data_IF_741772813524
#
_entry.id   IF_741772813524
#
_cell.length_a   1.000
_cell.length_b   1.000
_cell.length_c   1.000
_cell.angle_alpha   90.00
_cell.angle_beta   90.00
_cell.angle_gamma   90.00
#
_symmetry.space_group_name_H-M   'P 1'
#
loop_
_entity.id
_entity.type
_entity.pdbx_description
1 polymer ?
#
# COMPACT_ATOMS: atom_id res chain seq x y z
N UNK A 1 14.89 5.37 -2.93
CA UNK A 1 15.34 4.75 -4.41
C UNK A 1 14.58 5.19 -5.33
N UNK A 2 14.88 5.36 -6.90
CA UNK A 2 14.19 6.14 -7.43
C UNK A 2 14.02 4.18 -8.64
N UNK A 3 12.53 3.48 -8.36
CA UNK A 3 12.67 2.57 -9.33
C UNK A 3 12.64 3.03 -10.21
N UNK A 4 13.27 2.24 -11.29
CA UNK A 4 12.93 1.99 -12.82
C UNK A 4 12.50 0.94 -13.36
N UNK A 5 11.05 1.37 -13.85
CA UNK A 5 10.04 0.33 -14.57
C UNK A 5 10.08 0.98 -16.05
N UNK A 6 9.63 -0.70 -16.53
CA UNK A 6 9.32 -0.70 -18.03
C UNK A 6 7.90 -1.43 -17.79
N UNK A 7 7.06 -1.45 -18.69
CA UNK A 7 6.25 -2.41 -19.01
C UNK A 7 6.14 -3.34 -20.23
N UNK A 8 6.21 -4.15 -20.42
CA UNK A 8 5.83 -5.16 -21.86
C UNK A 8 4.87 -5.65 -22.21
N UNK A 9 4.18 -5.39 -22.92
CA UNK A 9 2.92 -5.86 -23.39
C UNK A 9 3.08 -6.81 -24.47
N UNK A 10 2.40 -7.55 -24.36
CA UNK A 10 2.25 -8.76 -25.46
C UNK A 10 0.74 -9.17 -25.79
N UNK A 11 0.51 -9.28 -27.61
CA UNK A 11 -0.77 -9.40 -27.85
C UNK A 11 -0.19 -10.88 -28.68
N UNK A 12 -1.52 -11.45 -28.31
CA UNK A 12 -1.19 -13.28 -29.07
C UNK A 12 -2.35 -12.92 -30.25
N UNK A 13 -2.32 -14.02 -31.02
CA UNK A 13 -3.18 -14.40 -32.48
C UNK A 13 -4.65 -14.15 -32.01
N UNK A 14 -4.97 -14.31 -30.90
CA UNK A 14 -6.46 -14.48 -30.05
C UNK A 14 -7.05 -13.05 -29.35
N UNK A 15 -5.70 -11.94 -29.45
CA UNK A 15 -6.34 -10.79 -29.02
C UNK A 15 -6.09 -10.57 -27.05
N UNK A 16 -5.41 -11.85 -26.42
CA UNK A 16 -5.19 -12.29 -25.45
C UNK A 16 -4.13 -10.98 -25.24
N UNK A 17 -3.84 -10.33 -24.23
CA UNK A 17 -3.19 -9.22 -23.73
C UNK A 17 -2.36 -9.38 -22.55
N UNK A 18 -1.03 -9.63 -22.25
CA UNK A 18 -0.44 -10.14 -21.30
C UNK A 18 0.44 -8.71 -21.11
N UNK A 19 0.49 -7.95 -19.59
CA UNK A 19 0.94 -7.14 -19.72
C UNK A 19 2.34 -7.19 -18.37
N UNK A 20 3.60 -6.79 -18.46
CA UNK A 20 4.85 -7.78 -17.79
C UNK A 20 5.01 -6.26 -17.14
N UNK A 21 5.02 -5.87 -16.34
CA UNK A 21 5.79 -4.52 -15.15
C UNK A 21 7.62 -5.25 -14.90
N UNK A 22 8.35 -4.77 -15.23
CA UNK A 22 9.87 -4.85 -15.46
C UNK A 22 10.73 -4.08 -14.61
N UNK A 23 11.60 -4.56 -13.58
CA UNK A 23 12.41 -3.63 -13.10
C UNK A 23 13.86 -3.79 -13.80
N UNK A 24 14.39 -2.72 -14.39
CA UNK A 24 15.31 -2.64 -15.47
C UNK A 24 16.47 -2.32 -14.92
N UNK A 25 16.72 -2.44 -13.79
CA UNK A 25 17.97 -2.48 -12.90
C UNK A 25 18.44 -3.51 -12.78
N UNK A 26 17.47 -4.52 -12.27
CA UNK A 26 17.67 -5.75 -12.03
C UNK A 26 16.66 -7.34 -13.65
N UNK A 27 16.42 -6.44 -14.34
CA UNK A 27 15.94 -7.15 -15.31
C UNK A 27 14.87 -8.34 -14.58
N UNK A 28 14.54 -8.04 -13.68
CA UNK A 28 13.19 -9.06 -13.35
C UNK A 28 11.74 -8.59 -13.41
N UNK A 29 11.20 -9.82 -13.58
CA UNK A 29 9.54 -9.04 -13.74
C UNK A 29 9.04 -8.99 -11.86
N UNK A 30 8.38 -7.57 -11.52
CA UNK A 30 8.32 -7.15 -10.53
C UNK A 30 6.89 -8.52 -10.08
N UNK A 31 6.01 -8.68 -10.82
CA UNK A 31 5.04 -9.77 -10.93
C UNK A 31 4.64 -10.71 -12.25
N UNK A 32 3.51 -11.59 -12.02
CA UNK A 32 3.77 -12.94 -12.87
C UNK A 32 3.16 -12.39 -13.98
N UNK A 33 2.40 -10.62 -13.82
CA UNK A 33 1.96 -9.97 -15.28
C UNK A 33 0.20 -10.16 -14.96
N UNK A 34 -0.22 -9.77 -15.73
CA UNK A 34 -1.86 -9.50 -16.20
C UNK A 34 -2.07 -10.01 -17.51
N UNK A 35 -3.05 -10.83 -17.63
CA UNK A 35 -3.39 -11.39 -18.87
C UNK A 35 -4.83 -10.93 -18.87
N UNK A 36 -5.26 -10.53 -19.47
CA UNK A 36 -6.55 -10.44 -20.37
C UNK A 36 -6.43 -11.11 -21.53
N UNK A 37 -7.63 -11.94 -21.33
CA UNK A 37 -8.10 -13.15 -22.18
C UNK A 37 -8.75 -12.70 -23.41
N UNK A 38 -9.41 -11.85 -23.18
CA UNK A 38 -10.18 -11.31 -24.60
C UNK A 38 -10.24 -9.42 -24.42
N UNK A 39 -10.33 -9.18 -25.28
CA UNK A 39 -10.68 -7.06 -25.21
C UNK A 39 -11.87 -6.95 -25.63
N UNK A 40 -12.56 -7.83 -26.10
CA UNK A 40 -14.17 -7.48 -26.64
C UNK A 40 -15.26 -8.07 -25.57
N UNK A 41 -15.00 -8.77 -24.43
CA UNK A 41 -15.49 -9.01 -23.76
C UNK A 41 -15.42 -9.11 -22.06
N UNK A 42 -16.07 -7.61 -21.91
CA UNK A 42 -15.84 -6.73 -21.06
C UNK A 42 -15.83 -7.18 -19.54
N UNK A 43 -16.63 -8.63 -19.47
CA UNK A 43 -16.72 -9.27 -18.55
C UNK A 43 -15.50 -10.11 -18.14
N UNK A 44 -14.55 -10.38 -19.45
CA UNK A 44 -13.29 -11.40 -18.91
C UNK A 44 -12.45 -10.02 -18.17
N UNK A 45 -12.80 -8.77 -18.19
CA UNK A 45 -12.04 -8.15 -17.61
C UNK A 45 -11.60 -8.14 -16.33
N UNK A 46 -10.66 -8.62 -15.28
CA UNK A 46 -10.67 -8.43 -13.89
C UNK A 46 -10.81 -6.89 -13.28
N UNK A 47 -9.87 -6.34 -13.73
CA UNK A 47 -9.99 -4.85 -13.76
C UNK A 47 -11.43 -3.79 -13.97
N UNK A 48 -12.43 -4.08 -13.86
CA UNK A 48 -13.40 -3.07 -14.11
C UNK A 48 -14.01 -2.21 -12.90
N UNK A 49 -14.49 -1.43 -13.23
CA UNK A 49 -15.37 -0.39 -11.85
C UNK A 49 -16.23 -1.17 -11.18
N UNK A 50 -16.88 -1.89 -11.30
CA UNK A 50 -17.76 -2.81 -10.50
C UNK A 50 -17.13 -3.25 -9.39
N UNK A 51 -15.98 -4.45 -9.72
CA UNK A 51 -14.99 -4.55 -8.92
C UNK A 51 -14.98 -3.70 -7.73
N UNK A 52 -14.71 -2.65 -7.53
CA UNK A 52 -14.93 -1.59 -6.55
C UNK A 52 -15.78 -1.91 -5.66
N UNK A 53 -17.22 -1.77 -5.72
CA UNK A 53 -18.34 -2.55 -5.34
C UNK A 53 -18.28 -3.89 -4.61
N UNK A 54 -17.43 -5.34 -4.35
CA UNK A 54 -17.38 -6.16 -4.66
C UNK A 54 -16.21 -6.70 -3.69
N UNK A 55 -15.16 -5.93 -4.55
CA UNK A 55 -13.85 -6.51 -3.65
C UNK A 55 -13.65 -6.33 -2.17
N UNK A 56 -13.31 -7.70 -1.62
CA UNK A 56 -12.99 -7.22 -0.26
C UNK A 56 -12.48 -5.93 0.33
N UNK A 57 -12.66 -5.42 1.34
CA UNK A 57 -11.97 -4.39 1.86
C UNK A 57 -10.42 -4.75 2.69
N UNK A 58 -9.49 -4.25 2.18
CA UNK A 58 -8.08 -4.75 3.68
C UNK A 58 -8.92 -4.29 4.70
N UNK A 59 -8.07 -5.23 5.69
CA UNK A 59 -8.35 -4.83 7.38
C UNK A 59 -7.08 -5.22 8.26
N UNK A 60 -7.26 -4.76 9.03
CA UNK A 60 -6.09 -4.59 10.09
C UNK A 60 -6.88 -5.99 11.59
N UNK A 61 -5.87 -6.76 11.58
CA UNK A 61 -6.04 -8.16 12.77
C UNK A 61 -6.23 -7.56 14.16
N UNK A 62 -6.70 -8.09 14.81
CA UNK A 62 -6.98 -7.94 16.54
C UNK A 62 -5.69 -7.53 17.19
N UNK A 63 -4.40 -8.20 16.73
CA UNK A 63 -3.24 -8.20 16.88
C UNK A 63 -2.60 -7.34 16.87
N UNK A 64 -2.83 -6.06 15.47
CA UNK A 64 -2.17 -5.35 15.12
C UNK A 64 -1.89 -4.95 15.96
N UNK A 65 -0.38 -3.77 15.82
CA UNK A 65 0.15 -2.88 16.44
C UNK A 65 1.35 -1.86 15.63
N UNK A 66 1.82 -0.63 15.57
CA UNK A 66 2.95 -0.53 15.12
C UNK A 66 3.81 -0.35 16.36
N UNK A 67 4.84 -0.33 16.15
CA UNK A 67 6.05 0.02 16.90
C UNK A 67 6.84 1.49 15.90
N UNK A 68 6.98 2.43 17.21
CA UNK A 68 7.72 3.68 16.88
C UNK A 68 9.01 4.21 17.74
N UNK A 69 9.84 4.80 17.37
CA UNK A 69 11.12 5.47 17.62
C UNK A 69 11.24 6.64 17.27
N UNK A 70 11.90 7.59 18.28
CA UNK A 70 12.36 8.99 17.87
C UNK A 70 13.44 9.12 17.78
N UNK A 71 14.42 9.73 17.04
CA UNK A 71 15.30 9.52 16.85
C UNK A 71 16.17 11.04 17.04
N UNK A 72 17.37 11.67 17.79
CA UNK A 72 18.04 12.52 18.01
C UNK A 72 17.82 13.66 16.93
N UNK A 73 17.22 13.39 15.51
CA UNK A 73 17.38 14.03 14.67
C UNK A 73 16.01 14.35 14.54
N UNK A 74 15.50 14.02 15.35
CA UNK A 74 13.94 14.85 15.15
C UNK A 74 13.30 14.31 13.98
N UNK A 75 13.63 12.41 13.72
CA UNK A 75 12.56 11.88 13.18
C UNK A 75 12.06 10.83 13.83
N UNK A 76 10.61 10.77 13.36
CA UNK A 76 10.11 9.60 13.78
C UNK A 76 9.52 8.37 12.89
N UNK A 77 10.15 7.29 13.11
CA UNK A 77 10.47 5.82 12.82
C UNK A 77 9.22 5.15 13.37
N UNK A 78 8.38 4.65 11.96
CA UNK A 78 7.47 3.56 12.43
C UNK A 78 7.46 2.87 11.48
N UNK A 79 7.13 1.39 12.03
CA UNK A 79 6.76 0.20 11.68
C UNK A 79 5.56 -0.75 12.46
N UNK A 80 5.47 -1.26 10.77
CA UNK A 80 4.24 -1.66 11.02
C UNK A 80 3.69 -3.64 10.31
N UNK A 81 3.45 -4.50 10.74
CA UNK A 81 2.91 -5.44 9.52
C UNK A 81 2.41 -4.99 8.67
N UNK A 82 2.13 -5.86 7.70
CA UNK A 82 1.25 -5.79 6.46
C UNK A 82 -0.01 -5.93 7.11
N UNK A 83 -1.29 -5.16 6.37
CA UNK A 83 -2.49 -5.54 6.44
C UNK A 83 -2.63 -6.94 6.01
N UNK A 84 -3.93 -7.29 6.17
CA UNK A 84 -4.85 -8.49 5.92
C UNK A 84 -5.93 -7.92 4.71
N UNK A 85 -6.00 -9.18 3.95
CA UNK A 85 -7.06 -9.20 2.52
C UNK A 85 -7.41 -10.29 2.44
N UNK A 86 -8.88 -10.16 2.43
CA UNK A 86 -9.34 -11.33 2.00
C UNK A 86 -9.70 -11.61 0.47
N UNK A 87 -9.59 -9.95 -0.30
CA UNK A 87 -9.22 -9.90 -1.83
C UNK A 87 -7.88 -10.03 -2.56
N UNK A 88 -7.73 -8.82 -3.28
CA UNK A 88 -6.37 -8.83 -3.82
C UNK A 88 -5.15 -8.16 -3.00
N UNK A 89 -4.43 -7.81 -3.31
CA UNK A 89 -3.21 -7.39 -2.44
C UNK A 89 -3.31 -5.87 -1.87
N UNK A 90 -3.15 -5.49 -1.25
CA UNK A 90 -2.82 -4.06 -0.22
C UNK A 90 -2.11 -3.82 -1.30
N UNK A 91 -2.79 -1.80 -2.16
CA UNK A 91 -1.74 -1.32 -2.85
C UNK A 91 -0.46 -0.57 -1.83
N UNK A 92 -1.47 0.20 -0.97
CA UNK A 92 -0.52 1.47 -0.16
C UNK A 92 -1.29 1.43 1.06
N UNK A 93 -0.41 2.00 1.88
CA UNK A 93 -0.78 2.68 3.09
C UNK A 93 -0.79 4.18 3.02
N UNK A 94 -1.81 4.69 3.60
CA UNK A 94 -1.86 5.91 4.42
C UNK A 94 -1.56 6.24 6.00
N UNK A 95 -0.64 6.80 5.98
CA UNK A 95 -0.48 7.23 7.48
C UNK A 95 -1.01 8.78 7.53
N UNK A 96 -1.38 9.29 8.78
CA UNK A 96 -1.93 10.40 9.60
C UNK A 96 -1.28 10.52 10.81
N UNK A 97 -0.23 11.63 11.29
CA UNK A 97 -0.46 11.84 12.38
C UNK A 97 -1.15 13.25 13.13
N UNK A 98 -1.73 13.19 14.25
CA UNK A 98 -2.32 13.92 14.46
C UNK A 98 -2.25 14.39 15.89
N UNK A 99 -2.19 15.99 16.40
CA UNK A 99 -2.15 16.65 17.82
C UNK A 99 -3.03 16.02 18.61
N UNK A 100 -2.91 16.12 20.11
CA UNK A 100 -4.13 15.58 21.26
C UNK A 100 -5.21 16.65 21.10
N UNK A 101 -5.05 17.59 20.42
CA UNK A 101 -6.43 18.62 19.67
C UNK A 101 -7.34 18.25 18.52
N UNK A 102 -6.40 17.10 17.64
CA UNK A 102 -6.94 16.64 16.56
C UNK A 102 -6.53 17.10 15.03
N UNK A 103 -5.75 17.91 15.42
CA UNK A 103 -4.88 18.58 14.06
C UNK A 103 -4.11 18.02 13.27
N UNK A 104 -4.26 17.99 11.71
CA UNK A 104 -3.27 16.91 11.26
C UNK A 104 -1.76 17.81 11.43
N UNK A 105 -0.94 16.69 11.74
CA UNK A 105 0.52 17.36 11.61
C UNK A 105 1.45 16.74 10.78
N UNK A 106 1.07 15.50 9.86
CA UNK A 106 1.44 15.41 8.49
C UNK A 106 1.31 14.03 8.27
N UNK A 107 0.81 13.77 7.21
CA UNK A 107 0.32 12.84 6.30
C UNK A 107 0.96 11.85 5.06
N UNK A 108 1.44 10.90 5.55
CA UNK A 108 2.27 10.48 4.79
C UNK A 108 1.76 8.96 3.72
N UNK A 109 1.66 8.86 1.97
CA UNK A 109 1.35 7.15 1.84
C UNK A 109 2.84 6.42 1.17
N UNK A 110 2.32 5.41 1.84
CA UNK A 110 3.66 4.86 1.08
C UNK A 110 3.21 3.56 0.51
N UNK A 111 3.89 2.54 -0.48
CA UNK A 111 3.73 1.46 -1.18
C UNK A 111 3.52 0.45 -0.27
N UNK A 112 2.78 -0.84 -0.53
CA UNK A 112 2.85 -2.09 -0.05
C UNK A 112 3.94 -2.48 -0.12
N UNK A 113 4.57 -2.55 -1.39
CA UNK A 113 5.31 -3.27 -2.21
C UNK A 113 5.19 -4.30 -3.00
N UNK A 114 3.46 -4.21 -3.67
CA UNK A 114 2.15 -5.45 -3.91
C UNK A 114 2.91 -5.81 -5.19
N UNK A 115 4.00 -4.78 -5.89
CA UNK A 115 4.78 -5.62 -7.19
C UNK A 115 6.02 -6.40 -6.97
N UNK A 116 5.97 -6.52 -5.79
CA UNK A 116 7.14 -8.03 -5.43
C UNK A 116 6.24 -9.36 -5.32
N UNK A 117 7.34 -10.29 -6.11
CA UNK A 117 7.12 -11.66 -6.04
C UNK A 117 6.53 -11.97 -4.49
N UNK A 118 7.31 -11.46 -3.45
CA UNK A 118 7.70 -11.86 -2.08
C UNK A 118 6.84 -10.27 -1.63
N UNK A 119 5.98 -9.88 -0.28
CA UNK A 119 6.10 -8.72 0.22
C UNK A 119 6.51 -8.67 1.16
N UNK A 120 7.19 -7.62 1.49
CA UNK A 120 7.52 -7.47 2.86
C UNK A 120 6.66 -7.55 4.23
N UNK A 121 6.82 -8.55 5.18
CA UNK A 121 6.50 -8.50 6.32
C UNK A 121 5.75 -7.54 6.66
N UNK A 122 6.41 -6.79 6.78
CA UNK A 122 6.86 -5.14 7.76
C UNK A 122 7.29 -4.47 6.58
N UNK A 123 6.52 -2.92 6.77
CA UNK A 123 6.96 -1.65 6.41
C UNK A 123 7.28 -0.38 7.66
N UNK A 124 8.33 0.23 6.65
CA UNK A 124 8.13 1.11 7.91
C UNK A 124 8.88 2.66 6.95
N UNK A 125 8.52 3.75 7.75
CA UNK A 125 8.40 4.89 7.23
C UNK A 125 8.50 5.78 8.14
N UNK A 126 9.45 7.03 7.75
CA UNK A 126 10.19 8.40 8.79
C UNK A 126 8.96 9.31 8.36
N UNK A 127 9.07 10.24 9.52
CA UNK A 127 8.46 11.38 9.40
C UNK A 127 9.41 12.47 10.03
N UNK A 128 9.66 13.46 9.29
CA UNK A 128 10.30 14.84 10.19
C UNK A 128 9.01 14.90 11.24
N UNK A 129 9.51 15.18 12.23
CA UNK A 129 8.86 15.32 13.78
C UNK A 129 9.67 16.49 14.91
N UNK A 130 9.00 18.03 14.93
CA UNK A 130 9.60 18.89 15.08
C UNK A 130 8.77 19.35 16.63
N UNK A 131 7.53 18.79 16.95
CA UNK A 131 6.44 19.32 17.79
C UNK A 131 7.47 18.60 19.30
N UNK A 132 6.76 19.33 20.21
CA UNK A 132 6.64 19.33 21.76
C UNK A 132 6.22 17.75 21.81
N UNK A 133 7.28 17.42 23.06
CA UNK A 133 6.64 15.99 23.60
C UNK A 133 5.13 16.09 24.19
N UNK A 134 4.80 14.92 23.80
CA UNK A 134 3.71 14.85 24.09
C UNK A 134 2.92 13.52 23.72
N UNK A 135 1.49 13.47 23.95
CA UNK A 135 0.68 12.22 23.40
C UNK A 135 0.08 12.89 21.85
N UNK A 136 0.35 11.91 20.34
CA UNK A 136 0.07 12.28 19.95
C UNK A 136 -1.26 11.14 19.20
N UNK A 137 -1.80 11.12 18.47
CA UNK A 137 -2.78 10.10 17.47
C UNK A 137 -2.19 9.77 16.32
N UNK A 138 -1.84 8.26 15.93
CA UNK A 138 -1.27 7.69 14.52
C UNK A 138 -2.76 7.22 14.11
N UNK A 139 -2.94 7.39 12.91
CA UNK A 139 -4.06 6.89 12.22
C UNK A 139 -3.46 6.51 11.31
N UNK A 140 -3.97 4.73 10.64
CA UNK A 140 -3.33 4.07 9.67
C UNK A 140 -4.53 3.67 8.61
N UNK A 141 -4.58 3.78 7.30
CA UNK A 141 -5.68 3.41 6.44
C UNK A 141 -4.87 2.08 5.56
N UNK A 142 -5.05 0.96 5.43
CA UNK A 142 -5.05 0.30 4.30
C UNK A 142 -6.03 0.71 2.69
N UNK A 143 -4.72 0.55 1.45
CA UNK A 143 -5.75 0.84 0.53
C UNK A 143 -5.92 -0.13 -0.71
N UNK A 144 -6.55 -0.38 -0.96
CA UNK A 144 -6.67 -1.61 -1.87
C UNK A 144 -6.19 -1.26 -3.52
N UNK A 145 -6.21 -2.19 -4.42
CA UNK A 145 -6.48 -1.08 -5.83
C UNK A 145 -7.50 -0.64 -6.07
N UNK A 146 -8.33 -1.86 -5.96
CA UNK A 146 -10.28 -1.31 -6.35
C UNK A 146 -10.83 -0.20 -6.04
N UNK A 147 -10.16 0.79 -5.20
CA UNK A 147 -10.74 1.74 -4.23
C UNK A 147 -11.54 1.17 -3.13
N UNK A 148 -10.84 0.40 -2.87
CA UNK A 148 -11.37 -0.13 -1.12
C UNK A 148 -10.45 0.24 0.32
N UNK A 149 -10.81 0.62 1.11
CA UNK A 149 -10.02 1.29 1.77
C UNK A 149 -10.52 0.51 3.16
N UNK A 150 -9.38 0.02 4.60
CA UNK A 150 -9.92 -0.37 5.24
C UNK A 150 -10.62 0.37 6.16
N UNK A 151 -10.79 -0.45 7.62
CA UNK A 151 -11.46 0.85 8.67
C UNK A 151 -10.22 1.52 9.28
N UNK A 152 -10.05 2.74 9.92
CA UNK A 152 -8.75 3.32 10.18
C UNK A 152 -8.40 2.35 11.43
N UNK A 153 -6.95 2.42 11.74
CA UNK A 153 -6.69 2.16 12.76
C UNK A 153 -5.85 3.26 13.74
N UNK A 154 -5.84 3.03 14.69
CA UNK A 154 -5.43 4.23 15.36
C UNK A 154 -4.95 3.64 17.06
N UNK A 155 -4.07 4.13 17.36
CA UNK A 155 -2.82 4.03 18.06
C UNK A 155 -2.07 5.80 18.79
N UNK A 156 -2.74 5.59 20.40
CA UNK A 156 -1.70 6.51 21.12
C UNK A 156 -0.65 6.53 20.55
N UNK A 157 0.44 7.40 20.74
CA UNK A 157 2.11 7.12 20.97
C UNK A 157 2.43 8.43 21.73
N UNK A 158 3.36 8.44 22.87
CA UNK A 158 3.92 9.23 23.66
C UNK A 158 5.28 9.40 23.21
N UNK A 159 5.74 11.19 22.84
CA UNK A 159 7.00 11.25 22.45
C UNK A 159 7.64 12.30 23.12
#
# INVERSE_FOLDING_TARGET
MKVKCAIIVEVDENNAVRILPVDILTEQFFHEGYLLNTCWEPESFEFTASRALTEPKPYFPADFSCSYTLSPEHILHITFPQAQTNGYRVNSYTLVLRSSEGDILAQKKISSSYYRTAMPETLSLELPFDYAAGDYTLELFANGFWLTRSEKYIQTISL
#
